data_IF_755615352081
#
_entry.id   IF_755615352081
#
_cell.length_a   1.000
_cell.length_b   1.000
_cell.length_c   1.000
_cell.angle_alpha   90.00
_cell.angle_beta   90.00
_cell.angle_gamma   90.00
#
_symmetry.space_group_name_H-M   'P 1'
#
loop_
_entity.id
_entity.type
_entity.pdbx_description
1 polymer ?
#
# COMPACT_ATOMS: atom_id res chain seq x y z
N UNK A 1 21.14 -42.96 66.13
CA UNK A 1 20.57 -42.00 65.29
C UNK A 1 21.65 -40.97 64.56
N UNK A 2 21.82 -41.31 63.43
CA UNK A 2 22.24 -40.41 63.03
C UNK A 2 21.78 -39.76 60.98
N UNK A 3 21.53 -38.44 61.13
CA UNK A 3 20.93 -37.58 60.10
C UNK A 3 21.60 -37.64 58.78
N UNK A 4 21.92 -37.98 58.16
CA UNK A 4 22.78 -37.73 57.34
C UNK A 4 22.00 -36.15 56.32
N UNK A 5 22.22 -34.99 56.32
CA UNK A 5 22.09 -33.95 55.94
C UNK A 5 22.60 -33.99 54.39
N UNK A 6 21.72 -34.31 53.14
CA UNK A 6 22.62 -33.80 52.35
C UNK A 6 22.34 -32.72 51.54
N UNK A 7 23.66 -31.83 51.68
CA UNK A 7 23.67 -30.79 51.15
C UNK A 7 23.51 -30.97 49.57
N UNK A 8 22.04 -30.12 49.23
CA UNK A 8 22.21 -29.95 47.32
C UNK A 8 22.30 -28.76 47.39
N UNK A 9 23.86 -28.59 47.07
CA UNK A 9 24.86 -27.36 46.29
C UNK A 9 24.88 -27.80 44.89
N UNK A 10 23.81 -26.92 44.35
CA UNK A 10 23.96 -26.92 42.62
C UNK A 10 25.00 -25.94 42.64
N UNK A 11 26.11 -26.03 41.80
CA UNK A 11 27.21 -25.33 41.67
C UNK A 11 27.21 -23.43 41.10
N UNK A 12 27.22 -23.14 41.55
CA UNK A 12 26.36 -21.66 41.25
C UNK A 12 27.08 -21.02 40.37
N UNK A 13 28.40 -21.64 39.74
CA UNK A 13 28.74 -21.77 38.14
C UNK A 13 27.81 -22.44 37.46
N UNK A 14 26.75 -23.03 37.73
CA UNK A 14 26.22 -23.84 36.43
C UNK A 14 24.38 -23.41 36.34
N UNK A 15 24.19 -22.56 37.54
CA UNK A 15 23.34 -21.36 37.39
C UNK A 15 23.58 -20.26 36.75
N UNK A 16 24.46 -19.51 36.65
CA UNK A 16 25.29 -18.76 36.24
C UNK A 16 25.67 -18.78 34.62
N UNK A 17 26.05 -20.13 34.34
CA UNK A 17 25.91 -20.53 33.11
C UNK A 17 24.58 -20.97 31.69
N UNK A 18 23.90 -21.33 33.04
CA UNK A 18 22.01 -21.22 32.67
C UNK A 18 21.95 -20.43 32.40
N UNK A 19 21.55 -19.15 33.25
CA UNK A 19 21.19 -18.14 33.16
C UNK A 19 21.56 -17.62 31.71
N UNK A 20 23.22 -17.38 31.77
CA UNK A 20 23.62 -16.75 30.45
C UNK A 20 23.07 -17.66 29.10
N UNK A 21 23.28 -18.57 29.29
CA UNK A 21 22.65 -19.02 27.80
C UNK A 21 21.25 -18.98 27.53
N UNK A 22 20.45 -18.59 28.71
CA UNK A 22 19.20 -18.47 27.93
C UNK A 22 18.79 -16.88 27.82
N UNK A 23 19.69 -16.07 28.32
CA UNK A 23 19.51 -14.39 28.15
C UNK A 23 20.08 -14.20 26.78
N UNK A 24 21.07 -15.31 26.15
CA UNK A 24 21.82 -15.49 24.65
C UNK A 24 20.76 -16.15 23.64
N UNK A 25 20.19 -17.00 24.09
CA UNK A 25 18.81 -17.48 23.33
C UNK A 25 17.67 -16.45 23.42
N UNK A 26 17.44 -15.95 24.35
CA UNK A 26 16.40 -14.55 23.98
C UNK A 26 17.21 -13.56 23.34
N UNK A 27 17.93 -13.26 23.56
CA UNK A 27 18.58 -12.18 22.58
C UNK A 27 18.40 -12.56 20.92
N UNK A 28 18.99 -14.02 20.93
CA UNK A 28 18.91 -14.29 19.70
C UNK A 28 17.67 -14.36 18.87
N UNK A 29 16.33 -14.69 19.78
CA UNK A 29 15.05 -14.71 19.07
C UNK A 29 14.57 -13.45 18.91
N UNK A 30 15.27 -12.23 19.78
CA UNK A 30 14.67 -11.09 19.21
C UNK A 30 15.59 -10.39 18.12
N UNK A 31 16.80 -10.97 17.82
CA UNK A 31 17.00 -10.25 16.81
C UNK A 31 16.85 -10.85 15.16
N UNK A 32 16.54 -12.14 15.35
CA UNK A 32 15.53 -12.67 14.54
C UNK A 32 14.11 -12.43 13.88
N UNK A 33 13.55 -11.57 15.21
CA UNK A 33 11.90 -10.98 14.88
C UNK A 33 12.46 -10.25 14.14
N UNK A 34 12.69 -8.94 15.29
CA UNK A 34 13.95 -7.55 14.11
C UNK A 34 13.54 -7.71 13.04
N UNK A 35 14.70 -8.56 12.55
CA UNK A 35 15.16 -8.58 11.31
C UNK A 35 14.10 -9.42 10.09
N UNK A 36 13.23 -9.79 10.76
CA UNK A 36 12.25 -10.64 10.35
C UNK A 36 11.04 -9.14 9.61
N UNK A 37 11.14 -8.52 11.01
CA UNK A 37 10.14 -7.28 10.92
C UNK A 37 10.46 -6.31 9.54
N UNK A 38 11.79 -5.81 9.64
CA UNK A 38 12.18 -5.49 8.53
C UNK A 38 12.26 -5.86 7.10
N UNK A 39 12.81 -7.03 7.30
CA UNK A 39 12.58 -7.63 5.47
C UNK A 39 11.23 -7.53 5.27
N UNK A 40 10.03 -7.92 5.93
CA UNK A 40 8.29 -7.35 5.83
C UNK A 40 8.41 -6.14 5.25
N UNK A 41 8.68 -5.47 6.38
CA UNK A 41 8.41 -3.39 5.87
C UNK A 41 8.75 -3.44 4.66
N UNK A 42 10.28 -3.81 4.24
CA UNK A 42 10.96 -3.56 3.04
C UNK A 42 10.32 -3.79 1.93
N UNK A 43 9.48 -5.37 1.89
CA UNK A 43 8.93 -5.69 0.80
C UNK A 43 7.51 -5.22 0.74
N UNK A 44 6.88 -5.15 1.57
CA UNK A 44 5.39 -3.65 1.50
C UNK A 44 6.10 -2.14 0.47
N UNK A 45 7.39 -1.59 1.45
CA UNK A 45 7.29 -0.40 0.63
C UNK A 45 7.86 -0.35 -0.84
N UNK A 46 8.73 -1.11 -0.84
CA UNK A 46 9.16 -1.90 -2.63
C UNK A 46 7.92 -1.81 -3.31
N UNK A 47 6.80 -2.86 -2.99
CA UNK A 47 5.85 -2.94 -3.35
C UNK A 47 5.05 -1.47 -3.90
N UNK A 48 5.17 -0.82 -2.67
CA UNK A 48 3.93 0.71 -3.23
C UNK A 48 5.20 1.72 -3.89
N UNK A 49 6.40 1.66 -3.97
CA UNK A 49 7.16 2.25 -4.23
C UNK A 49 6.83 2.11 -6.12
N UNK A 50 6.67 0.83 -6.58
CA UNK A 50 6.01 -0.11 -7.76
C UNK A 50 4.71 0.30 -8.22
N UNK A 51 4.02 0.48 -7.45
CA UNK A 51 2.73 0.94 -7.64
C UNK A 51 2.16 2.22 -7.59
N UNK A 52 3.16 2.94 -6.80
CA UNK A 52 3.01 4.77 -7.40
C UNK A 52 2.60 5.10 -8.85
N UNK A 53 3.54 4.63 -9.63
CA UNK A 53 3.48 4.75 -10.78
C UNK A 53 2.33 4.47 -11.88
N UNK A 54 1.85 3.34 -11.56
CA UNK A 54 0.61 2.55 -12.20
C UNK A 54 -1.00 3.58 -11.33
N UNK A 55 -0.70 3.56 -9.97
CA UNK A 55 -2.21 4.54 -9.53
C UNK A 55 -2.07 5.74 -9.99
N UNK A 56 -1.08 6.51 -10.74
CA UNK A 56 -0.84 7.64 -11.72
C UNK A 56 -1.19 7.49 -12.75
N UNK A 57 -0.84 6.51 -13.28
CA UNK A 57 -2.07 5.76 -14.70
C UNK A 57 -3.20 5.74 -14.46
N UNK A 58 -3.76 5.59 -13.81
CA UNK A 58 -5.35 4.92 -13.63
C UNK A 58 -5.75 6.49 -13.23
N UNK A 59 -5.29 7.59 -12.07
CA UNK A 59 -5.83 8.41 -12.15
C UNK A 59 -6.04 9.24 -13.27
N UNK A 60 -4.89 8.99 -14.11
CA UNK A 60 -5.06 10.15 -15.33
C UNK A 60 -5.54 9.57 -16.88
N UNK A 61 -5.59 8.38 -16.30
CA UNK A 61 -6.61 7.92 -17.61
C UNK A 61 -8.23 7.97 -17.16
N UNK A 62 -8.05 8.21 -15.89
CA UNK A 62 -10.17 8.31 -15.12
C UNK A 62 -9.89 9.44 -15.81
N UNK A 63 -9.25 10.89 -15.62
CA UNK A 63 -9.88 12.30 -16.12
C UNK A 63 -10.22 12.37 -17.47
N UNK A 64 -9.68 11.65 -18.49
CA UNK A 64 -10.12 11.37 -19.84
C UNK A 64 -11.60 10.56 -20.04
N UNK A 65 -11.50 9.47 -19.28
CA UNK A 65 -12.49 8.20 -19.26
C UNK A 65 -12.70 8.03 -17.90
N UNK A 66 -14.24 7.91 -17.92
CA UNK A 66 -14.70 7.92 -16.71
C UNK A 66 -15.12 5.99 -16.36
N UNK A 67 -14.81 5.08 -17.35
CA UNK A 67 -14.94 3.81 -17.32
C UNK A 67 -13.68 3.18 -16.91
N UNK A 68 -12.40 3.87 -16.50
CA UNK A 68 -11.13 3.35 -15.61
C UNK A 68 -11.88 2.72 -14.37
N UNK A 69 -11.38 1.37 -14.24
CA UNK A 69 -11.70 0.52 -13.06
C UNK A 69 -13.36 -0.38 -13.44
N UNK A 70 -13.73 0.07 -14.79
CA UNK A 70 -14.68 -1.38 -14.94
C UNK A 70 -13.38 -2.78 -15.63
N UNK A 71 -13.25 -3.72 -14.27
CA UNK A 71 -12.63 -4.88 -14.81
C UNK A 71 -13.39 -5.71 -15.94
N UNK A 72 -15.06 -5.59 -15.95
CA UNK A 72 -15.83 -6.38 -16.69
C UNK A 72 -16.61 -5.44 -17.81
N UNK A 73 -16.49 -4.76 -18.04
CA UNK A 73 -17.17 -4.05 -19.27
C UNK A 73 -18.73 -4.41 -19.94
N UNK A 74 -19.83 -3.83 -20.03
CA UNK A 74 -21.06 -4.60 -20.50
C UNK A 74 -20.90 -4.58 -21.93
N UNK A 75 -20.43 -3.06 -22.40
CA UNK A 75 -20.54 -2.67 -23.64
C UNK A 75 -18.87 -2.26 -23.66
N UNK A 76 -18.69 -2.09 -25.34
CA UNK A 76 -17.40 -1.95 -26.18
C UNK A 76 -17.16 -0.46 -25.53
N UNK A 77 -18.17 0.03 -25.25
CA UNK A 77 -17.63 1.65 -24.70
C UNK A 77 -17.18 2.07 -23.64
N UNK A 78 -17.45 0.75 -22.90
CA UNK A 78 -17.43 0.74 -21.44
C UNK A 78 -15.66 -0.05 -21.14
N UNK A 79 -15.15 -0.54 -22.20
CA UNK A 79 -13.55 -0.71 -22.14
C UNK A 79 -12.87 0.31 -21.61
N UNK A 80 -12.04 -0.26 -20.60
CA UNK A 80 -11.20 0.86 -20.08
C UNK A 80 -9.51 1.36 -20.83
N UNK A 81 -9.46 2.24 -21.48
CA UNK A 81 -7.96 2.31 -22.37
C UNK A 81 -7.38 1.68 -21.83
N UNK A 82 -6.41 1.10 -22.76
CA UNK A 82 -5.13 0.09 -22.61
C UNK A 82 -4.13 0.20 -21.77
N UNK A 83 -3.46 1.95 -21.49
CA UNK A 83 -3.12 2.28 -20.14
C UNK A 83 -3.75 2.23 -18.86
N UNK A 84 -4.95 2.01 -18.93
CA UNK A 84 -5.59 1.92 -17.40
C UNK A 84 -5.83 0.47 -16.96
N UNK A 85 -6.07 -0.63 -18.56
CA UNK A 85 -6.06 -2.41 -18.42
C UNK A 85 -4.60 -2.73 -17.81
N UNK A 86 -3.46 -1.95 -18.77
CA UNK A 86 -2.42 -2.63 -18.21
C UNK A 86 -1.53 -1.99 -17.10
N UNK A 87 -2.23 -1.18 -16.86
CA UNK A 87 -2.02 -0.50 -15.11
C UNK A 87 -2.49 -1.58 -13.88
N UNK A 88 -3.53 -1.52 -14.33
CA UNK A 88 -4.70 -2.69 -13.60
C UNK A 88 -3.51 -4.86 -13.39
N UNK A 89 -3.60 -4.68 -14.41
CA UNK A 89 -2.90 -5.69 -14.04
C UNK A 89 -1.49 -5.94 -13.76
N UNK A 90 -0.68 -4.88 -13.57
CA UNK A 90 0.15 -4.60 -12.96
C UNK A 90 0.15 -4.54 -11.61
N UNK A 91 -0.95 -3.55 -11.26
CA UNK A 91 -1.61 -3.86 -9.59
C UNK A 91 -1.55 -4.75 -9.08
N UNK A 92 -2.13 -5.87 -9.59
CA UNK A 92 -2.85 -7.12 -9.46
C UNK A 92 -1.63 -8.12 -9.49
N UNK A 93 -0.63 -8.07 -10.35
CA UNK A 93 0.55 -8.47 -10.44
C UNK A 93 1.44 -8.52 -8.74
N UNK A 94 1.46 -7.31 -8.47
CA UNK A 94 2.67 -6.86 -7.29
C UNK A 94 1.36 -7.42 -6.56
N UNK A 95 -0.26 -7.77 -6.07
CA UNK A 95 -0.98 -7.80 -5.56
C UNK A 95 -0.76 -9.23 -4.91
N UNK A 96 -0.63 -10.30 -6.18
CA UNK A 96 -0.46 -11.55 -6.15
C UNK A 96 1.28 -12.03 -5.64
N UNK A 97 2.17 -11.31 -5.93
CA UNK A 97 3.91 -11.24 -5.22
C UNK A 97 3.27 -10.84 -3.99
N UNK A 98 2.82 -10.07 -2.95
CA UNK A 98 2.97 -9.74 -2.05
C UNK A 98 1.79 -11.12 -1.19
N UNK A 99 0.79 -11.68 -1.75
CA UNK A 99 0.06 -12.80 -0.95
C UNK A 99 1.04 -13.66 -1.08
N UNK A 100 1.82 -14.04 -2.42
CA UNK A 100 2.66 -15.15 -2.23
C UNK A 100 3.74 -15.20 -0.84
N UNK A 101 4.16 -14.42 -0.98
CA UNK A 101 5.21 -13.57 -0.01
C UNK A 101 4.47 -13.66 1.59
N UNK A 102 3.28 -13.16 1.83
CA UNK A 102 2.66 -13.25 2.96
C UNK A 102 2.40 -14.54 3.21
N UNK A 103 1.89 -15.61 2.08
CA UNK A 103 1.75 -16.79 2.43
C UNK A 103 3.06 -17.86 3.06
N UNK A 104 4.10 -17.38 1.84
CA UNK A 104 5.49 -17.89 2.28
C UNK A 104 5.98 -17.74 4.04
N UNK A 105 5.09 -16.59 4.17
CA UNK A 105 6.09 -15.98 5.85
C UNK A 105 4.99 -16.22 6.61
N UNK A 106 3.62 -16.95 6.77
CA UNK A 106 3.02 -16.50 7.64
C UNK A 106 2.24 -15.94 8.26
N UNK A 107 2.14 -14.50 7.09
CA UNK A 107 1.39 -13.65 7.27
C UNK A 107 0.00 -13.60 7.02
N UNK A 108 -0.74 -12.55 7.65
CA UNK A 108 -1.60 -11.81 7.19
C UNK A 108 -2.22 -11.65 5.68
N UNK A 109 -2.89 -12.56 4.69
CA UNK A 109 -2.99 -12.52 3.79
C UNK A 109 -2.77 -10.51 2.30
N UNK A 110 -3.67 -9.76 3.14
CA UNK A 110 -3.84 -8.70 2.80
C UNK A 110 -3.18 -7.75 3.36
N UNK A 111 -1.81 -7.88 3.80
CA UNK A 111 -0.89 -7.13 4.45
C UNK A 111 -0.10 -6.44 3.24
N UNK A 112 0.00 -5.30 3.12
CA UNK A 112 0.53 -4.66 2.51
C UNK A 112 -0.40 -4.30 0.61
N UNK A 113 -1.43 -5.28 0.66
CA UNK A 113 -1.92 -5.19 -0.75
C UNK A 113 -2.65 -3.73 -0.99
N UNK A 114 -2.69 -3.32 -2.27
CA UNK A 114 -3.24 -2.48 -2.73
C UNK A 114 -4.47 -2.43 -3.31
N UNK A 115 -5.89 -1.46 -2.41
CA UNK A 115 -6.96 -0.91 -2.97
C UNK A 115 -6.74 -0.48 -3.72
N UNK A 116 -6.39 -0.89 -5.36
CA UNK A 116 -6.43 0.43 -6.12
C UNK A 116 -7.79 0.45 -6.76
N UNK A 117 -8.92 -0.63 -6.68
CA UNK A 117 -10.29 -0.03 -6.98
C UNK A 117 -10.87 1.09 -5.50
N UNK A 118 -10.90 0.72 -4.53
CA UNK A 118 -11.21 2.37 -3.80
C UNK A 118 -10.71 3.61 -4.11
N UNK A 119 -9.24 3.23 -4.48
CA UNK A 119 -8.75 4.14 -5.16
C UNK A 119 -9.38 5.18 -6.35
N UNK A 120 -9.93 4.35 -7.58
CA UNK A 120 -10.42 4.76 -8.44
C UNK A 120 -11.86 5.28 -8.19
N UNK A 121 -12.43 4.07 -6.99
CA UNK A 121 -13.80 4.99 -6.27
C UNK A 121 -14.22 6.48 -5.93
N UNK A 122 -13.28 6.41 -5.31
CA UNK A 122 -12.99 8.06 -4.28
C UNK A 122 -13.05 8.72 -5.60
N UNK A 123 -11.54 8.62 -6.46
CA UNK A 123 -11.50 9.44 -7.22
C UNK A 123 -12.78 9.64 -8.46
N UNK A 124 -13.10 8.96 -8.52
CA UNK A 124 -14.50 8.76 -9.59
C UNK A 124 -15.39 10.01 -9.06
N UNK A 125 -15.45 9.65 -7.79
CA UNK A 125 -16.70 10.52 -6.99
C UNK A 125 -16.21 12.05 -6.60
N UNK A 126 -14.92 11.94 -6.53
CA UNK A 126 -14.04 13.30 -6.53
C UNK A 126 -14.28 14.14 -7.86
N UNK A 127 -13.82 13.60 -8.61
CA UNK A 127 -13.69 13.87 -10.42
C UNK A 127 -15.27 14.80 -10.34
N UNK A 128 -16.22 13.68 -10.22
CA UNK A 128 -17.57 13.67 -10.40
C UNK A 128 -18.00 14.80 -9.92
N UNK A 129 -17.94 15.20 -8.17
CA UNK A 129 -18.33 16.58 -7.65
C UNK A 129 -17.20 17.79 -8.38
N UNK A 130 -16.44 18.07 -8.44
CA UNK A 130 -15.51 18.79 -9.21
C UNK A 130 -15.93 19.34 -11.09
N UNK A 131 -16.41 18.61 -11.30
CA UNK A 131 -16.76 19.24 -12.87
C UNK A 131 -18.17 19.11 -12.74
N UNK A 132 -19.13 19.12 -11.55
CA UNK A 132 -20.53 19.47 -11.25
C UNK A 132 -20.60 20.49 -10.73
N UNK A 133 -19.74 21.20 -9.76
CA UNK A 133 -19.71 22.42 -8.73
C UNK A 133 -18.87 23.64 -9.69
N UNK A 134 -18.58 23.31 -10.67
CA UNK A 134 -17.74 24.63 -11.75
C UNK A 134 -19.56 25.67 -11.83
N UNK A 135 -20.46 25.35 -11.64
CA UNK A 135 -21.27 26.60 -11.99
C UNK A 135 -21.47 27.49 -10.33
N UNK A 136 -21.02 26.88 -9.24
CA UNK A 136 -21.81 27.74 -8.17
C UNK A 136 -20.55 27.43 -7.09
N UNK A 137 -19.52 28.27 -6.85
CA UNK A 137 -18.71 28.46 -5.39
C UNK A 137 -17.16 27.77 -5.62
N UNK A 138 -16.80 27.72 -4.32
CA UNK A 138 -15.65 26.65 -4.44
C UNK A 138 -15.80 25.58 -3.73
N UNK A 139 -15.39 23.95 -4.81
CA UNK A 139 -16.39 22.84 -4.74
C UNK A 139 -15.63 22.43 -3.15
N UNK A 140 -16.48 21.86 -2.17
CA UNK A 140 -15.47 21.44 -0.94
C UNK A 140 -15.13 20.32 -1.48
N UNK A 141 -13.86 20.29 -1.65
CA UNK A 141 -13.17 19.33 -1.63
C UNK A 141 -12.38 18.26 -0.58
N UNK A 142 -12.39 19.44 0.44
CA UNK A 142 -11.82 18.69 1.81
C UNK A 142 -11.99 17.24 1.93
N UNK A 143 -13.84 16.83 1.67
CA UNK A 143 -14.10 15.74 2.36
C UNK A 143 -13.57 14.37 2.27
N UNK A 144 -13.31 14.91 0.26
CA UNK A 144 -12.36 14.05 -0.50
C UNK A 144 -11.20 13.94 -0.11
N UNK A 145 -10.39 14.67 -0.37
CA UNK A 145 -8.68 14.86 0.38
C UNK A 145 -8.90 13.57 2.12
N UNK A 146 -9.89 14.25 2.46
CA UNK A 146 -9.87 13.44 4.16
C UNK A 146 -9.94 12.74 3.49
N UNK A 147 -10.98 11.52 3.37
CA UNK A 147 -11.17 10.17 2.58
C UNK A 147 -10.14 9.66 2.03
N UNK A 148 -9.20 10.21 1.10
CA UNK A 148 -7.75 9.66 0.58
C UNK A 148 -6.72 9.72 1.32
N UNK A 149 -6.81 10.14 2.41
CA UNK A 149 -5.80 10.73 3.63
C UNK A 149 -6.07 9.48 4.80
N UNK A 150 -7.30 9.55 4.86
CA UNK A 150 -8.01 8.17 6.14
C UNK A 150 -7.31 6.97 5.40
N UNK A 151 -8.07 6.65 4.13
CA UNK A 151 -8.07 5.65 3.27
C UNK A 151 -6.16 5.35 3.54
N UNK A 152 -5.24 6.10 3.29
CA UNK A 152 -3.81 6.02 3.45
C UNK A 152 -3.12 5.45 4.61
N UNK A 153 -4.05 6.43 5.74
CA UNK A 153 -3.85 6.00 7.23
C UNK A 153 -4.46 4.44 7.31
N UNK A 154 -5.25 4.12 7.03
CA UNK A 154 -5.80 2.87 7.69
C UNK A 154 -5.42 1.65 7.19
N UNK A 155 -4.79 1.93 6.20
CA UNK A 155 -4.24 0.77 4.91
C UNK A 155 -2.18 1.02 5.10
N UNK A 156 -1.65 1.85 6.12
CA UNK A 156 -0.10 2.08 6.01
C UNK A 156 0.00 2.40 4.78
N UNK A 157 -0.47 2.79 4.00
CA UNK A 157 -0.08 4.04 2.92
C UNK A 157 0.65 4.63 2.45
N UNK A 158 1.63 5.16 1.56
CA UNK A 158 2.90 6.23 1.38
C UNK A 158 1.35 7.45 1.30
N UNK A 159 1.61 8.24 1.96
CA UNK A 159 0.36 9.75 2.53
C UNK A 159 0.56 10.01 1.32
N UNK A 160 1.44 10.35 0.19
CA UNK A 160 1.39 10.88 -0.29
C UNK A 160 0.71 10.29 -1.95
N UNK A 161 0.14 9.29 -1.72
CA UNK A 161 -0.69 8.18 -2.29
C UNK A 161 -2.09 9.30 -2.32
N UNK A 162 -2.40 9.79 -1.26
CA UNK A 162 -4.01 11.06 -0.50
C UNK A 162 -3.83 12.17 -1.95
N UNK A 163 -3.23 12.58 -2.56
CA UNK A 163 -2.55 13.82 -3.38
C UNK A 163 -2.43 13.19 -4.52
N UNK A 164 -2.50 11.75 -5.23
CA UNK A 164 -2.00 11.69 -6.49
C UNK A 164 -3.42 12.00 -7.61
N UNK A 165 -2.82 12.73 -8.70
CA UNK A 165 -1.26 12.46 -9.17
C UNK A 165 -0.92 13.99 -8.62
N UNK A 166 0.37 13.91 -8.34
CA UNK A 166 1.07 15.05 -7.29
C UNK A 166 1.02 16.03 -8.47
N UNK A 167 0.74 17.25 -7.55
CA UNK A 167 0.79 18.08 -8.46
C UNK A 167 1.93 18.84 -9.11
N UNK A 168 2.26 18.79 -10.49
CA UNK A 168 3.22 19.53 -10.74
C UNK A 168 2.64 19.87 -12.64
N UNK A 169 3.27 20.83 -12.91
CA UNK A 169 1.78 21.88 -13.59
C UNK A 169 1.94 21.57 -15.09
N UNK A 170 -0.30 21.39 -15.02
CA UNK A 170 -0.99 21.40 -16.25
C UNK A 170 -0.49 22.73 -16.82
N UNK A 171 0.28 22.75 -17.62
CA UNK A 171 1.41 23.81 -18.44
C UNK A 171 1.42 22.90 -19.44
N UNK A 172 1.55 22.76 -21.06
CA UNK A 172 0.68 23.15 -21.78
C UNK A 172 0.31 22.28 -22.85
N UNK A 173 -1.18 22.37 -23.36
CA UNK A 173 -1.63 21.92 -24.33
C UNK A 173 -2.71 22.99 -24.75
N UNK A 174 -2.92 23.88 -24.43
CA UNK A 174 -4.03 24.96 -25.07
C UNK A 174 -2.98 26.14 -26.25
N UNK A 175 -2.46 25.58 -27.17
CA UNK A 175 -1.96 25.71 -28.51
C UNK A 175 -1.48 24.77 -29.61
N UNK A 176 -2.37 24.63 -30.42
CA UNK A 176 -1.79 24.81 -31.49
C UNK A 176 -3.40 24.88 -32.54
N UNK A 177 -3.49 26.06 -33.01
CA UNK A 177 -4.59 26.79 -34.03
C UNK A 177 -4.91 25.64 -34.89
N UNK A 178 -5.96 25.63 -35.25
CA UNK A 178 -6.38 25.46 -36.20
C UNK A 178 -5.92 26.09 -37.79
N UNK A 179 -4.82 25.97 -38.31
CA UNK A 179 -5.01 27.07 -39.89
C UNK A 179 -5.61 25.54 -40.57
N UNK A 180 -6.62 26.17 -41.06
CA UNK A 180 -7.26 26.16 -42.35
C UNK A 180 -6.50 26.87 -43.27
N UNK A 181 -5.59 26.18 -44.62
CA UNK A 181 -5.47 26.58 -45.92
C UNK A 181 -5.93 25.56 -46.59
#
# INVERSE_FOLDING_TARGET
MGFAVFSNTTPLNTLEMSKKNFDQMLAGLHQDQIRNADKKAKAVEEAHHKATQYLCTLYLTLVDNPFVGFYNPITKNQIPPKAARDAISKLDRINSRLMDRNIANDLYLGLGQIQWQRFVEIWKTTLFVLNNTRQSGEPEIEPLMLALSDMCKEYDYPSTWASLPPSGPAETHANNKIKTE
#
